data_IF_515745309391
#
_entry.id   IF_515745309391
#
_cell.length_a   1.000
_cell.length_b   1.000
_cell.length_c   1.000
_cell.angle_alpha   90.00
_cell.angle_beta   90.00
_cell.angle_gamma   90.00
#
_symmetry.space_group_name_H-M   'P 1'
#
loop_
_entity.id
_entity.type
_entity.pdbx_description
1 polymer ?
#
# COMPACT_ATOMS: atom_id res chain seq x y z
N UNK A 1 10.78 18.45 -8.54
CA UNK A 1 11.06 16.90 -7.60
C UNK A 1 11.63 17.60 -6.64
N UNK A 2 12.58 18.08 -5.96
CA UNK A 2 13.80 18.19 -4.96
C UNK A 2 13.16 19.32 -3.57
N UNK A 3 12.34 20.20 -4.01
CA UNK A 3 11.39 21.01 -3.43
C UNK A 3 10.51 19.80 -2.91
N UNK A 4 9.27 19.67 -3.36
CA UNK A 4 8.32 18.51 -3.10
C UNK A 4 9.00 17.64 -2.31
N UNK A 5 9.82 17.23 -2.62
CA UNK A 5 10.79 15.78 -1.42
C UNK A 5 10.82 16.49 0.00
N UNK A 6 11.29 17.81 0.25
CA UNK A 6 11.42 18.69 1.11
C UNK A 6 10.33 18.71 2.01
N UNK A 7 9.42 18.99 1.07
CA UNK A 7 8.22 19.35 1.93
C UNK A 7 7.16 18.39 2.64
N UNK A 8 7.18 17.15 1.42
CA UNK A 8 6.94 15.97 2.13
C UNK A 8 7.63 15.29 3.24
N UNK A 9 8.98 15.82 3.04
CA UNK A 9 9.65 15.06 4.55
C UNK A 9 9.44 15.71 5.34
N UNK A 10 9.18 17.10 5.58
CA UNK A 10 9.01 17.60 6.68
C UNK A 10 7.82 17.83 7.20
N UNK A 11 6.25 18.06 6.42
CA UNK A 11 4.98 17.25 6.89
C UNK A 11 4.84 15.96 7.78
N UNK A 12 5.94 14.94 7.11
CA UNK A 12 6.46 13.21 7.96
C UNK A 12 6.55 13.64 9.28
N UNK A 13 7.32 14.45 9.73
CA UNK A 13 7.97 15.01 10.61
C UNK A 13 7.27 15.50 11.57
N UNK A 14 6.27 16.50 11.26
CA UNK A 14 5.00 16.79 11.80
C UNK A 14 4.24 15.94 12.22
N UNK A 15 3.72 14.70 11.08
CA UNK A 15 3.19 14.08 11.69
C UNK A 15 3.05 13.52 12.89
N UNK A 16 4.77 12.55 12.75
CA UNK A 16 5.19 12.11 13.86
C UNK A 16 5.63 12.82 14.95
N UNK A 17 5.94 13.83 15.39
CA UNK A 17 5.83 15.30 16.46
C UNK A 17 4.25 15.15 16.84
N UNK A 18 3.43 15.03 16.41
CA UNK A 18 2.13 15.60 16.44
C UNK A 18 1.53 13.86 17.09
N UNK A 19 1.98 12.78 16.59
CA UNK A 19 1.55 11.47 17.20
C UNK A 19 1.97 11.22 18.69
N UNK A 20 3.46 11.36 18.39
CA UNK A 20 4.16 11.34 20.18
C UNK A 20 3.67 12.12 20.93
N UNK A 21 3.63 13.96 20.47
CA UNK A 21 2.90 14.26 21.60
C UNK A 21 1.51 14.11 21.81
N UNK A 22 0.76 13.94 21.28
CA UNK A 22 -0.81 12.84 21.41
C UNK A 22 -0.26 11.86 21.95
N UNK A 23 0.86 11.15 22.44
CA UNK A 23 0.97 9.76 23.48
C UNK A 23 1.33 10.28 24.80
N UNK A 24 1.70 11.25 25.19
CA UNK A 24 2.01 11.74 26.29
C UNK A 24 1.63 12.74 26.81
N UNK A 25 0.33 12.90 26.41
CA UNK A 25 -1.08 13.27 26.80
C UNK A 25 -1.83 11.84 28.41
N UNK A 26 -1.17 10.83 27.79
CA UNK A 26 -1.91 9.96 28.85
C UNK A 26 -0.66 9.32 29.62
N UNK A 27 0.03 10.04 29.75
CA UNK A 27 1.13 9.92 31.10
C UNK A 27 0.31 10.60 32.29
N UNK A 28 0.67 9.50 33.62
CA UNK A 28 -0.51 9.79 34.74
C UNK A 28 0.54 11.22 35.26
N UNK A 29 0.50 12.71 34.38
CA UNK A 29 1.05 13.79 35.91
C UNK A 29 0.08 14.55 35.45
N UNK A 30 -0.27 15.71 36.25
CA UNK A 30 -1.15 16.23 36.88
C UNK A 30 -0.81 17.28 35.81
N UNK A 31 -2.03 18.22 34.78
CA UNK A 31 -2.15 19.29 34.16
C UNK A 31 -0.81 19.20 32.92
N UNK A 32 -0.79 17.87 32.53
CA UNK A 32 0.08 17.63 31.48
C UNK A 32 -0.81 17.14 30.41
N UNK A 33 -2.28 17.10 30.42
CA UNK A 33 -2.87 16.90 28.71
C UNK A 33 -3.29 17.70 28.02
N UNK A 34 -3.43 18.89 28.25
CA UNK A 34 -4.41 20.06 27.69
C UNK A 34 -2.32 20.73 26.84
N UNK A 35 -1.84 20.78 26.85
CA UNK A 35 -0.51 21.30 26.55
C UNK A 35 -0.39 20.69 25.70
N UNK A 36 0.23 19.43 25.43
CA UNK A 36 0.45 18.25 24.49
C UNK A 36 -0.44 18.20 23.72
N UNK A 37 -2.27 18.33 24.22
CA UNK A 37 -2.98 18.18 22.94
C UNK A 37 -3.12 19.37 22.31
N UNK A 38 -2.53 20.35 22.39
CA UNK A 38 -3.03 21.59 21.50
C UNK A 38 -1.35 21.58 20.85
N UNK A 39 -0.29 21.15 21.45
CA UNK A 39 1.02 20.90 20.41
C UNK A 39 0.53 20.28 19.51
N UNK A 40 0.08 18.53 19.75
CA UNK A 40 -0.15 17.92 18.59
C UNK A 40 -1.08 18.58 17.65
N UNK A 41 -2.41 18.94 17.98
CA UNK A 41 -3.17 19.49 16.89
C UNK A 41 -2.83 20.31 16.06
N UNK A 42 -1.66 21.38 16.51
CA UNK A 42 -1.00 22.43 15.73
C UNK A 42 0.13 22.30 15.05
N UNK A 43 0.82 20.59 15.43
CA UNK A 43 1.70 20.01 14.44
C UNK A 43 1.01 18.95 13.24
N UNK A 44 -0.54 18.62 13.75
CA UNK A 44 -1.03 17.92 12.75
C UNK A 44 -1.88 18.80 11.55
N UNK A 45 -2.11 20.08 12.00
CA UNK A 45 -3.02 21.04 11.35
C UNK A 45 -1.35 21.61 10.10
N UNK A 46 0.03 21.83 10.82
CA UNK A 46 0.84 22.26 9.56
C UNK A 46 1.40 20.92 8.83
N UNK A 47 0.98 19.75 9.41
CA UNK A 47 1.39 18.53 8.75
C UNK A 47 0.77 18.56 7.64
N UNK A 48 -0.74 19.01 7.84
CA UNK A 48 -1.75 18.58 6.70
C UNK A 48 -1.46 19.37 5.69
N UNK A 49 -1.24 20.99 6.18
CA UNK A 49 -1.31 22.23 5.33
C UNK A 49 0.20 21.65 4.54
N UNK A 50 1.37 21.20 5.55
CA UNK A 50 2.40 21.31 4.19
C UNK A 50 2.08 20.09 2.81
N UNK A 51 1.67 18.53 3.56
CA UNK A 51 1.28 17.95 2.98
C UNK A 51 0.28 18.36 1.79
N UNK A 52 -0.50 19.38 2.00
CA UNK A 52 -1.65 19.60 0.77
C UNK A 52 -0.78 20.20 0.29
N UNK A 53 0.24 21.14 0.26
CA UNK A 53 1.57 22.54 -0.88
C UNK A 53 2.16 21.04 -1.49
N UNK A 54 2.38 19.98 -0.84
CA UNK A 54 3.71 19.22 -1.39
C UNK A 54 2.78 18.28 -2.74
N UNK A 55 1.54 17.83 -2.05
CA UNK A 55 0.64 17.08 -3.14
C UNK A 55 0.43 17.91 -4.64
N UNK A 56 0.60 19.12 -4.49
CA UNK A 56 0.45 19.96 -6.42
C UNK A 56 1.69 19.34 -6.98
N UNK A 57 2.94 19.59 -6.40
CA UNK A 57 4.16 19.06 -7.00
C UNK A 57 4.22 17.52 -7.33
N UNK A 58 3.54 16.69 -6.62
CA UNK A 58 3.86 15.16 -7.09
C UNK A 58 3.46 15.09 -8.71
N UNK A 59 4.49 14.29 -8.96
CA UNK A 59 4.41 13.77 -10.30
C UNK A 59 3.02 12.48 -10.58
N UNK A 60 2.50 12.60 -11.62
CA UNK A 60 1.46 12.04 -11.97
C UNK A 60 1.43 10.52 -12.98
N UNK A 61 0.69 10.09 -12.52
CA UNK A 61 0.37 8.83 -13.08
C UNK A 61 -0.94 8.74 -14.22
N UNK A 62 -0.76 7.74 -15.16
CA UNK A 62 -2.33 7.70 -15.61
C UNK A 62 -3.12 7.06 -15.34
N UNK A 63 -4.65 7.80 -15.02
CA UNK A 63 -5.28 6.56 -14.23
C UNK A 63 -5.94 5.33 -14.85
N UNK A 64 -5.77 4.07 -14.28
CA UNK A 64 -6.43 2.72 -14.54
C UNK A 64 -7.73 2.57 -14.26
N UNK A 65 -8.40 3.27 -15.20
CA UNK A 65 -10.36 3.43 -15.01
C UNK A 65 -10.38 1.90 -14.49
N UNK A 66 -10.03 1.00 -15.04
CA UNK A 66 -10.49 -0.61 -14.98
C UNK A 66 -10.57 -1.11 -13.44
N UNK A 67 -9.52 -0.56 -12.31
CA UNK A 67 -9.24 -0.81 -11.55
C UNK A 67 -10.04 -0.11 -10.50
N UNK A 68 -10.40 -0.33 -9.28
CA UNK A 68 -10.95 -0.05 -8.17
C UNK A 68 -10.26 1.34 -7.49
N UNK A 69 -9.15 1.31 -7.86
CA UNK A 69 -8.11 2.48 -7.10
C UNK A 69 -7.88 3.47 -7.95
N UNK A 70 -7.96 3.13 -9.09
CA UNK A 70 -7.86 4.17 -10.37
C UNK A 70 -8.83 5.18 -10.83
N UNK A 71 -10.13 5.68 -10.01
CA UNK A 71 -10.78 6.60 -10.28
C UNK A 71 -10.31 8.19 -10.01
N UNK A 72 -8.69 8.19 -9.37
CA UNK A 72 -8.29 9.63 -9.72
C UNK A 72 -6.87 9.47 -10.05
N UNK A 73 -5.60 10.54 -10.54
CA UNK A 73 -3.95 9.93 -10.39
C UNK A 73 -4.13 9.66 -8.82
N UNK A 74 -2.52 9.06 -8.27
CA UNK A 74 -2.01 9.01 -6.89
C UNK A 74 -1.98 10.39 -6.53
N UNK A 75 -1.33 11.67 -7.25
CA UNK A 75 -0.87 12.69 -7.18
C UNK A 75 -2.61 13.25 -6.50
N UNK A 76 -3.72 13.36 -7.21
CA UNK A 76 -5.08 13.91 -6.53
C UNK A 76 -5.44 12.95 -6.06
N UNK A 77 -5.59 11.67 -5.42
CA UNK A 77 -5.74 10.87 -4.07
C UNK A 77 -5.42 11.80 -2.92
N UNK A 78 -3.66 11.87 -3.41
CA UNK A 78 -3.17 12.53 -1.97
C UNK A 78 -3.73 14.21 -1.94
N UNK A 79 -4.26 14.87 -2.54
CA UNK A 79 -4.47 15.95 -2.41
C UNK A 79 -5.48 16.21 -1.92
N UNK A 80 -6.86 14.93 -2.09
CA UNK A 80 -8.40 14.80 -1.57
C UNK A 80 -7.73 14.25 -0.01
N UNK A 81 -7.10 13.45 -0.05
CA UNK A 81 -6.47 12.91 1.35
C UNK A 81 -5.88 14.65 1.91
N UNK A 82 -5.33 14.88 1.80
CA UNK A 82 -4.64 16.33 2.79
C UNK A 82 -5.76 17.41 2.55
N UNK A 83 -6.57 17.68 1.68
CA UNK A 83 -7.64 18.49 2.18
C UNK A 83 -8.55 17.93 3.17
N UNK A 84 -9.11 16.87 2.94
CA UNK A 84 -10.15 16.09 3.95
C UNK A 84 -9.73 16.05 5.30
N UNK A 85 -8.33 16.03 5.43
CA UNK A 85 -7.53 15.93 6.96
C UNK A 85 -6.65 17.30 7.12
N UNK A 86 -6.77 18.03 6.25
CA UNK A 86 -6.71 19.44 6.71
C UNK A 86 -8.22 20.00 7.36
N UNK A 87 -9.31 20.19 6.63
CA UNK A 87 -10.62 20.02 7.07
C UNK A 87 -11.00 19.55 8.54
N UNK A 88 -10.29 18.25 8.57
CA UNK A 88 -10.92 17.58 9.72
C UNK A 88 -10.18 18.09 11.02
N UNK A 89 -8.64 18.46 10.71
CA UNK A 89 -8.06 19.23 11.96
C UNK A 89 -8.51 20.43 12.16
N UNK A 90 -9.32 21.36 10.99
CA UNK A 90 -9.51 22.44 11.62
C UNK A 90 -10.92 22.31 12.36
N UNK A 91 -11.48 21.42 11.78
CA UNK A 91 -13.30 20.52 13.00
C UNK A 91 -12.48 19.88 14.53
N UNK A 92 -11.41 19.90 14.22
CA UNK A 92 -11.41 18.88 15.31
C UNK A 92 -10.69 20.04 16.72
N UNK A 93 -10.33 21.00 16.22
CA UNK A 93 -9.77 22.51 16.90
C UNK A 93 -10.79 23.39 17.43
N UNK A 94 -12.18 22.83 16.40
CA UNK A 94 -13.41 23.44 16.72
C UNK A 94 -14.01 22.49 18.18
N UNK A 95 -13.84 20.94 17.99
CA UNK A 95 -14.25 20.39 18.70
C UNK A 95 -13.81 20.47 20.51
N UNK A 96 -12.98 21.11 20.26
CA UNK A 96 -12.27 21.78 21.90
C UNK A 96 -13.47 22.37 22.66
N UNK A 97 -14.37 23.36 21.75
CA UNK A 97 -15.50 24.37 22.11
C UNK A 97 -16.63 23.90 22.08
N UNK A 98 -16.94 22.83 20.98
CA UNK A 98 -18.35 21.83 21.18
C UNK A 98 -17.80 20.29 20.83
N UNK A 99 -18.19 19.37 21.95
CA UNK A 99 -17.71 18.08 21.64
C UNK A 99 -18.25 17.23 20.81
N UNK A 100 -19.29 17.64 20.82
CA UNK A 100 -20.15 17.00 19.47
C UNK A 100 -19.60 16.79 18.44
N UNK A 101 -18.85 17.70 18.30
CA UNK A 101 -17.63 17.71 16.82
C UNK A 101 -16.94 16.75 16.25
N UNK A 102 -16.49 15.48 17.88
CA UNK A 102 -15.60 14.82 18.14
C UNK A 102 -15.77 13.70 17.03
N UNK A 103 -17.01 13.00 17.29
CA UNK A 103 -17.42 12.19 15.88
C UNK A 103 -17.14 12.28 14.48
N UNK A 104 -17.45 13.45 13.92
CA UNK A 104 -17.47 13.88 12.57
C UNK A 104 -15.94 14.27 11.97
N UNK A 105 -15.11 14.57 12.98
CA UNK A 105 -13.80 14.70 12.88
C UNK A 105 -12.69 13.84 12.81
N UNK A 106 -13.22 12.59 13.92
CA UNK A 106 -12.90 11.12 13.51
C UNK A 106 -12.66 10.73 11.92
N UNK A 107 -14.14 10.43 11.79
CA UNK A 107 -14.29 9.84 10.55
C UNK A 107 -13.71 10.64 9.33
N UNK A 108 -13.54 11.99 9.78
CA UNK A 108 -13.31 13.08 8.43
C UNK A 108 -11.17 12.50 8.12
N UNK A 109 -10.92 12.17 9.65
CA UNK A 109 -9.41 11.30 9.14
C UNK A 109 -9.40 10.04 9.01
N UNK A 110 -9.95 9.45 9.74
CA UNK A 110 -10.24 8.10 8.94
C UNK A 110 -10.31 7.81 7.30
N UNK A 111 -11.44 9.29 6.82
CA UNK A 111 -11.95 9.10 5.18
C UNK A 111 -10.28 9.55 5.01
N UNK A 112 -9.90 10.48 5.47
CA UNK A 112 -8.47 11.31 4.82
C UNK A 112 -7.57 10.16 4.86
N UNK A 113 -7.16 9.11 5.38
CA UNK A 113 -5.94 8.44 5.81
C UNK A 113 -6.52 7.25 4.57
N UNK A 114 -7.93 6.32 4.65
CA UNK A 114 -8.05 6.08 3.47
C UNK A 114 -7.95 6.13 2.46
N UNK A 115 -7.96 7.17 1.88
CA UNK A 115 -7.51 8.06 0.71
C UNK A 115 -5.90 7.97 0.08
N UNK A 116 -5.60 8.12 1.61
CA UNK A 116 -4.14 8.09 1.51
C UNK A 116 -3.54 7.22 0.74
N UNK A 117 -4.11 5.61 1.73
CA UNK A 117 -3.41 4.11 1.07
C UNK A 117 -4.62 3.75 0.30
N UNK A 118 -5.10 4.13 -0.20
CA UNK A 118 -5.33 4.25 -1.59
C UNK A 118 -4.41 4.79 -2.76
N UNK A 119 -3.96 5.73 -2.53
CA UNK A 119 -3.13 6.79 -2.99
C UNK A 119 -1.95 5.92 -3.23
N UNK A 120 -1.60 5.30 -1.90
CA UNK A 120 0.26 4.61 -1.98
C UNK A 120 -0.13 3.07 -2.85
N UNK A 121 -1.30 2.40 -2.49
CA UNK A 121 -1.39 1.41 -3.24
C UNK A 121 -1.48 1.72 -4.54
N UNK A 122 -1.97 2.52 -5.63
CA UNK A 122 -2.10 3.32 -6.57
C UNK A 122 -0.91 3.60 -6.78
N UNK A 123 0.12 4.31 -6.41
CA UNK A 123 1.31 4.21 -6.56
C UNK A 123 2.29 2.82 -6.67
N UNK A 124 2.10 1.88 -5.61
CA UNK A 124 2.70 0.71 -5.98
C UNK A 124 2.15 -0.44 -6.82
N UNK A 125 1.31 0.08 -7.59
CA UNK A 125 0.60 -0.99 -8.55
C UNK A 125 1.02 -0.20 -10.04
N UNK A 126 0.96 1.25 -10.13
CA UNK A 126 0.91 1.88 -11.14
C UNK A 126 2.32 3.13 -10.94
N UNK A 127 3.44 2.97 -10.94
CA UNK A 127 4.57 3.92 -10.58
C UNK A 127 4.77 4.99 -11.70
N UNK A 128 4.76 6.26 -11.56
CA UNK A 128 5.16 7.24 -12.18
C UNK A 128 6.34 6.77 -13.10
N UNK A 129 6.17 7.12 -14.53
CA UNK A 129 7.31 6.89 -15.46
C UNK A 129 8.16 7.64 -14.96
N UNK A 130 8.17 9.06 -14.61
CA UNK A 130 8.99 10.03 -14.39
C UNK A 130 9.86 10.03 -13.33
N UNK A 131 9.64 8.63 -11.88
CA UNK A 131 10.02 8.36 -11.09
C UNK A 131 11.36 7.46 -11.52
N UNK A 132 12.54 8.06 -11.59
CA UNK A 132 13.60 7.54 -11.76
C UNK A 132 14.12 6.49 -10.72
N UNK A 133 13.90 6.93 -9.77
CA UNK A 133 14.41 6.28 -7.90
C UNK A 133 13.40 5.41 -7.44
N UNK A 134 12.52 5.25 -8.24
CA UNK A 134 11.37 4.34 -7.79
C UNK A 134 12.11 3.25 -7.11
N UNK A 135 11.42 2.77 -5.62
CA UNK A 135 11.80 1.41 -5.29
C UNK A 135 10.64 0.58 -4.55
N UNK A 136 10.38 -0.46 -5.12
CA UNK A 136 9.08 -0.96 -4.29
C UNK A 136 8.99 -1.53 -2.99
N UNK A 137 10.06 -1.94 -2.67
CA UNK A 137 10.35 -2.09 -1.07
C UNK A 137 10.30 -0.63 -0.33
N UNK A 138 10.39 0.23 -0.62
CA UNK A 138 10.35 1.71 0.16
C UNK A 138 8.83 1.89 -0.15
N UNK A 139 8.47 1.79 -1.19
CA UNK A 139 6.69 2.28 -1.34
C UNK A 139 5.61 1.10 -0.98
N UNK A 140 6.18 -0.11 -0.88
CA UNK A 140 5.84 -1.10 0.07
C UNK A 140 5.76 -0.98 1.74
N UNK A 141 6.83 -0.01 2.27
CA UNK A 141 7.14 -0.20 3.75
C UNK A 141 5.97 1.35 3.91
N UNK A 142 5.78 2.29 2.75
CA UNK A 142 5.05 3.61 3.00
C UNK A 142 3.37 3.11 2.94
N UNK A 143 3.49 2.40 2.27
CA UNK A 143 1.96 1.56 2.34
C UNK A 143 1.11 0.90 3.27
N UNK A 144 2.15 -0.23 3.89
CA UNK A 144 1.85 -0.49 5.45
C UNK A 144 1.90 0.37 6.07
N UNK A 145 2.67 1.52 6.21
CA UNK A 145 2.66 2.55 7.33
C UNK A 145 1.12 3.34 6.99
N UNK A 146 0.74 3.75 5.82
CA UNK A 146 -0.62 3.75 5.49
C UNK A 146 -1.90 3.39 6.30
N UNK A 147 -2.09 2.36 5.66
CA UNK A 147 -2.86 0.93 6.20
C UNK A 147 -2.81 0.87 7.75
N UNK A 148 -1.80 0.84 8.46
CA UNK A 148 -1.36 0.98 9.79
C UNK A 148 -2.26 2.55 10.60
N UNK A 149 -1.88 3.63 9.65
CA UNK A 149 -2.36 4.58 10.39
C UNK A 149 -4.29 4.47 10.14
N UNK A 150 -4.63 4.19 8.77
CA UNK A 150 -6.07 3.82 8.55
C UNK A 150 -6.60 2.86 9.16
N UNK A 151 -6.16 2.20 10.00
CA UNK A 151 -6.44 0.92 11.21
C UNK A 151 -6.50 2.06 12.17
N UNK A 152 -5.92 2.55 12.99
CA UNK A 152 -5.53 3.92 14.11
C UNK A 152 -6.88 4.52 13.87
N UNK A 153 -6.88 5.38 12.99
CA UNK A 153 -7.81 6.54 12.61
C UNK A 153 -9.52 5.66 12.45
N UNK A 154 -9.28 4.21 11.90
CA UNK A 154 -10.94 3.59 11.75
C UNK A 154 -11.10 3.02 13.69
N UNK A 155 -10.16 2.99 14.27
CA UNK A 155 -10.88 2.02 15.43
C UNK A 155 -11.23 3.43 16.29
N UNK A 156 -10.32 4.87 16.16
CA UNK A 156 -10.70 5.89 16.79
C UNK A 156 -11.95 6.21 16.30
N UNK A 157 -12.01 6.46 15.69
CA UNK A 157 -13.83 6.59 14.61
C UNK A 157 -15.10 5.96 15.37
N UNK A 158 -14.58 4.67 15.41
CA UNK A 158 -15.58 3.82 16.08
C UNK A 158 -15.98 4.02 17.47
N UNK A 159 -14.45 4.17 18.51
CA UNK A 159 -14.22 4.43 19.53
C UNK A 159 -15.18 5.49 20.20
N UNK A 160 -14.93 6.94 19.15
CA UNK A 160 -15.65 7.80 19.57
C UNK A 160 -17.63 7.73 19.29
N UNK A 161 -17.44 7.20 18.08
CA UNK A 161 -18.96 6.74 17.72
C UNK A 161 -19.88 5.92 18.77
N UNK A 162 -18.87 4.76 19.43
CA UNK A 162 -19.72 4.39 20.46
C UNK A 162 -19.29 4.92 21.66
N UNK A 163 -18.37 5.67 22.20
CA UNK A 163 -18.65 6.59 23.36
C UNK A 163 -19.84 7.43 23.56
N UNK A 164 -19.97 8.20 22.32
CA UNK A 164 -21.71 8.67 22.41
C UNK A 164 -22.53 8.78 22.11
N UNK A 165 -23.03 7.21 21.74
CA UNK A 165 -23.96 6.66 21.69
C UNK A 165 -24.38 5.90 22.83
N UNK A 166 -22.95 5.18 23.33
CA UNK A 166 -23.35 4.43 25.00
C UNK A 166 -22.13 4.80 25.76
N UNK A 167 -22.54 5.96 26.60
CA UNK A 167 -21.73 6.81 27.20
C UNK A 167 -21.35 6.09 28.77
N UNK A 168 -22.33 5.24 29.20
CA UNK A 168 -21.72 4.44 30.17
C UNK A 168 -20.85 3.33 30.55
N UNK A 169 -20.36 2.67 28.77
CA UNK A 169 -18.98 1.63 28.69
C UNK A 169 -17.99 2.48 28.30
N UNK A 170 -17.85 4.01 28.32
CA UNK A 170 -16.78 4.75 27.89
C UNK A 170 -15.48 4.03 28.10
N UNK A 171 -15.30 4.06 29.80
CA UNK A 171 -14.17 3.21 30.28
C UNK A 171 -13.40 1.80 29.68
N UNK A 172 -13.88 1.10 29.73
CA UNK A 172 -14.15 -0.20 28.59
C UNK A 172 -13.75 0.17 26.87
N UNK A 173 -14.16 1.16 26.88
CA UNK A 173 -14.08 0.97 25.50
C UNK A 173 -12.67 2.13 25.33
N UNK A 174 -12.28 3.10 26.24
CA UNK A 174 -11.29 3.99 26.16
C UNK A 174 -9.80 2.89 26.28
N UNK A 175 -9.85 2.05 27.19
CA UNK A 175 -8.94 1.23 27.92
C UNK A 175 -8.59 0.18 26.31
N UNK A 176 -9.21 -0.67 25.46
CA UNK A 176 -9.37 -1.21 24.59
C UNK A 176 -8.96 -0.40 23.25
N UNK A 177 -9.32 0.30 22.95
CA UNK A 177 -8.81 1.65 22.26
C UNK A 177 -7.72 1.60 21.88
N UNK A 178 -7.34 1.92 23.19
CA UNK A 178 -5.80 2.72 23.54
C UNK A 178 -5.30 1.42 23.65
N UNK A 179 -5.03 0.13 23.83
CA UNK A 179 -4.43 -1.03 23.78
C UNK A 179 -4.07 -1.05 22.23
N UNK A 180 -5.12 -1.43 21.40
CA UNK A 180 -5.19 -1.73 19.91
C UNK A 180 -4.31 -0.60 19.70
N UNK A 181 -4.31 1.03 19.87
CA UNK A 181 -3.98 2.23 18.98
C UNK A 181 -2.13 2.21 19.26
N UNK A 182 -2.22 1.79 20.54
CA UNK A 182 -0.56 1.80 21.24
C UNK A 182 0.05 0.74 20.55
N UNK A 183 -0.32 -0.61 19.92
CA UNK A 183 0.09 -1.77 19.42
C UNK A 183 0.31 -1.34 17.73
N UNK A 184 -0.87 -1.02 17.45
CA UNK A 184 -0.53 -0.16 16.10
C UNK A 184 0.31 1.08 15.78
N UNK A 185 0.45 1.93 17.02
CA UNK A 185 1.08 2.85 17.26
C UNK A 185 2.64 2.63 16.99
N UNK A 186 3.65 1.50 17.74
CA UNK A 186 4.50 0.81 17.32
C UNK A 186 4.86 0.39 16.16
N UNK A 187 4.21 -0.20 15.21
CA UNK A 187 4.49 -0.87 13.99
C UNK A 187 4.15 0.17 13.24
N UNK A 188 3.32 1.42 13.24
CA UNK A 188 3.40 2.38 12.52
C UNK A 188 4.61 3.20 12.54
N UNK A 189 5.47 3.36 14.35
CA UNK A 189 6.71 3.82 14.54
C UNK A 189 7.55 2.95 13.01
N UNK A 190 7.64 1.59 13.52
CA UNK A 190 8.58 1.03 12.86
C UNK A 190 8.39 0.95 11.20
N UNK A 191 7.32 1.19 10.98
CA UNK A 191 7.61 0.96 8.81
C UNK A 191 7.72 2.14 8.80
N UNK A 192 7.38 3.59 9.50
CA UNK A 192 8.04 4.72 9.24
C UNK A 192 9.38 4.92 9.83
N UNK A 193 10.01 4.36 10.39
CA UNK A 193 11.62 4.43 10.30
C UNK A 193 12.10 3.39 9.43
N UNK A 194 11.58 2.64 8.63
CA UNK A 194 11.68 2.14 7.92
C UNK A 194 11.93 2.71 6.42
N UNK A 195 10.56 2.96 5.82
CA UNK A 195 10.91 4.25 4.89
C UNK A 195 11.36 5.27 4.64
N UNK A 196 11.53 5.77 6.18
CA UNK A 196 12.59 7.28 6.23
C UNK A 196 14.27 6.98 6.12
N UNK A 197 14.80 5.88 7.17
CA UNK A 197 15.85 5.26 6.87
C UNK A 197 16.24 4.24 6.51
N UNK A 198 15.38 3.08 5.94
CA UNK A 198 15.70 2.09 5.61
C UNK A 198 16.39 1.85 4.02
N UNK A 199 17.33 1.03 3.89
CA UNK A 199 18.34 0.86 3.13
C UNK A 199 17.28 0.46 1.50
N UNK A 200 16.57 1.40 1.12
CA UNK A 200 15.41 0.76 0.44
C UNK A 200 16.34 0.75 -1.33
N UNK A 201 16.49 -0.23 -2.37
CA UNK A 201 17.30 0.00 -3.34
C UNK A 201 16.44 0.31 -4.31
N UNK A 202 16.94 1.27 -5.23
CA UNK A 202 16.45 1.61 -6.99
C UNK A 202 15.89 0.33 -7.53
N UNK A 203 14.71 0.01 -7.87
CA UNK A 203 14.35 -0.86 -8.84
C UNK A 203 14.69 -0.92 -10.22
N UNK A 204 15.57 -1.62 -10.38
CA UNK A 204 15.87 -1.84 -11.76
C UNK A 204 14.70 -1.65 -12.85
N UNK A 205 14.81 -0.76 -13.89
CA UNK A 205 13.54 -0.97 -14.98
C UNK A 205 13.76 -2.43 -15.71
N UNK A 206 12.65 -3.05 -15.75
CA UNK A 206 11.88 -4.09 -15.89
C UNK A 206 12.77 -4.81 -17.26
N UNK A 207 13.00 -3.81 -18.63
CA UNK A 207 14.36 -4.23 -19.35
C UNK A 207 15.00 -5.12 -18.97
N UNK A 208 15.88 -4.80 -17.53
CA UNK A 208 17.25 -5.97 -17.59
C UNK A 208 16.71 -6.86 -17.04
N UNK A 209 15.26 -7.18 -16.65
CA UNK A 209 15.21 -8.60 -15.85
C UNK A 209 14.92 -9.45 -17.24
N UNK A 210 13.94 -8.44 -18.32
CA UNK A 210 13.73 -9.67 -19.44
C UNK A 210 14.88 -10.41 -20.50
N UNK A 211 15.73 -9.08 -20.51
CA UNK A 211 17.02 -9.68 -21.20
C UNK A 211 17.87 -10.57 -20.15
N UNK A 212 17.95 -10.50 -18.84
CA UNK A 212 18.95 -11.46 -18.14
C UNK A 212 18.49 -13.12 -18.65
N UNK A 213 16.66 -13.10 -18.51
CA UNK A 213 16.05 -13.76 -18.37
C UNK A 213 16.13 -14.87 -19.92
N UNK A 214 16.11 -13.69 -20.91
CA UNK A 214 15.64 -14.27 -22.03
C UNK A 214 17.56 -14.75 -22.72
N UNK A 215 18.21 -14.40 -22.02
CA UNK A 215 19.51 -14.44 -22.05
C UNK A 215 20.22 -15.95 -21.37
N UNK A 216 19.31 -15.84 -20.07
CA UNK A 216 19.49 -17.48 -19.20
C UNK A 216 18.47 -18.52 -20.35
N UNK A 217 17.74 -18.17 -20.45
CA UNK A 217 17.09 -19.29 -21.36
C UNK A 217 17.59 -19.29 -22.61
N UNK A 218 18.62 -19.32 -23.41
CA UNK A 218 19.26 -19.56 -24.32
C UNK A 218 18.74 -18.98 -25.83
N UNK A 219 19.41 -17.98 -26.60
CA UNK A 219 18.67 -18.05 -28.08
C UNK A 219 18.29 -18.97 -28.48
N UNK A 220 16.49 -19.21 -28.75
CA UNK A 220 16.29 -19.63 -30.03
C UNK A 220 17.70 -20.39 -30.92
N UNK A 221 18.24 -21.48 -31.09
CA UNK A 221 19.46 -21.64 -32.20
C UNK A 221 18.28 -21.17 -33.19
N UNK A 222 19.44 -20.16 -34.32
CA UNK A 222 18.54 -19.85 -35.40
C UNK A 222 18.21 -21.10 -36.14
N UNK A 223 16.81 -21.20 -36.69
CA UNK A 223 16.28 -22.64 -36.96
C UNK A 223 16.97 -22.83 -38.17
N UNK A 224 17.85 -24.00 -38.52
CA UNK A 224 18.21 -24.46 -39.67
C UNK A 224 17.12 -24.41 -40.79
N UNK A 225 17.39 -23.71 -41.70
CA UNK A 225 16.08 -23.71 -42.38
C UNK A 225 16.28 -25.22 -43.35
N UNK A 226 16.55 -25.92 -43.09
CA UNK A 226 16.23 -27.40 -43.75
C UNK A 226 15.99 -28.32 -42.63
N UNK A 227 15.18 -28.22 -41.43
CA UNK A 227 14.77 -28.39 -40.72
C UNK A 227 12.98 -28.43 -40.67
N UNK A 228 12.53 -28.73 -41.30
CA UNK A 228 10.76 -28.59 -41.88
C UNK A 228 10.51 -29.22 -40.23
N UNK A 229 10.02 -28.20 -39.23
CA UNK A 229 9.52 -28.76 -37.37
C UNK A 229 8.19 -28.73 -38.41
N UNK A 230 7.63 -30.07 -37.78
CA UNK A 230 6.23 -30.60 -38.20
C UNK A 230 5.51 -29.32 -37.67
N UNK A 231 4.40 -28.85 -38.54
CA UNK A 231 3.44 -28.08 -38.17
C UNK A 231 2.72 -27.94 -36.82
N UNK A 232 2.33 -27.18 -35.63
CA UNK A 232 1.87 -27.50 -34.81
C UNK A 232 0.29 -27.98 -35.14
N UNK A 233 0.18 -29.63 -34.70
CA UNK A 233 -1.14 -29.94 -34.79
C UNK A 233 -2.23 -29.88 -34.43
N UNK A 234 -3.24 -28.53 -35.27
CA UNK A 234 -4.46 -28.13 -34.97
C UNK A 234 -5.48 -28.98 -35.07
N UNK A 235 -5.97 -30.00 -35.28
CA UNK A 235 -6.95 -31.14 -35.05
C UNK A 235 -7.69 -31.09 -33.71
N UNK A 236 -9.02 -30.94 -33.51
CA UNK A 236 -9.78 -31.23 -32.58
C UNK A 236 -10.33 -33.02 -32.72
N UNK A 237 -9.40 -33.49 -32.29
CA UNK A 237 -9.22 -34.79 -32.61
C UNK A 237 -8.93 -35.61 -31.31
N UNK A 238 -8.62 -34.59 -29.91
CA UNK A 238 -8.49 -35.22 -28.67
C UNK A 238 -9.85 -35.26 -28.18
N UNK A 239 -11.24 -35.21 -28.34
CA UNK A 239 -12.37 -35.43 -27.73
C UNK A 239 -12.95 -36.43 -28.83
N UNK A 240 -12.04 -37.33 -29.62
CA UNK A 240 -13.07 -38.39 -30.50
C UNK A 240 -12.63 -39.91 -29.60
N UNK A 241 -13.88 -39.76 -28.41
CA UNK A 241 -13.61 -41.41 -27.93
C UNK A 241 -13.49 -42.16 -29.18
N UNK A 242 -12.73 -42.82 -28.99
CA UNK A 242 -12.78 -43.81 -30.51
C UNK A 242 -13.83 -45.54 -29.46
N UNK A 243 -15.17 -45.27 -29.90
CA UNK A 243 -15.69 -46.86 -29.20
C UNK A 243 -14.96 -47.95 -29.76
N UNK A 244 -14.62 -49.25 -29.12
CA UNK A 244 -14.02 -50.08 -29.15
C UNK A 244 -14.72 -50.92 -30.51
N UNK A 245 -14.43 -50.98 -31.30
CA UNK A 245 -14.93 -52.70 -31.87
C UNK A 245 -13.22 -53.38 -32.28
N UNK A 246 -13.42 -54.18 -32.41
CA UNK A 246 -12.09 -55.12 -32.53
C UNK A 246 -12.14 -55.81 -33.89
N UNK A 247 -11.25 -55.95 -34.81
CA UNK A 247 -10.60 -56.60 -35.97
C UNK A 247 -9.31 -56.33 -35.86
N UNK A 248 -8.96 -58.04 -35.81
CA UNK A 248 -8.13 -58.90 -36.11
C UNK A 248 -7.01 -58.06 -37.10
N UNK A 249 -5.67 -58.16 -36.77
CA UNK A 249 -4.62 -58.94 -37.89
C UNK A 249 -2.87 -58.74 -37.72
N UNK A 250 -2.46 -58.90 -37.50
CA UNK A 250 -1.08 -59.11 -36.74
C UNK A 250 -0.08 -58.29 -37.88
N UNK A 251 0.65 -58.09 -36.81
CA UNK A 251 2.31 -58.42 -36.96
C UNK A 251 3.31 -56.96 -36.49
N UNK A 252 4.36 -57.47 -35.18
CA UNK A 252 5.46 -56.97 -34.93
C UNK A 252 5.60 -55.33 -34.32
N UNK A 253 5.79 -56.28 -32.82
CA UNK A 253 6.77 -55.27 -31.77
C UNK A 253 7.95 -54.79 -32.84
N UNK A 254 8.82 -53.60 -31.97
CA UNK A 254 10.11 -53.63 -31.85
C UNK A 254 10.09 -52.19 -30.63
N UNK A 255 10.35 -52.77 -29.63
CA UNK A 255 11.25 -52.48 -28.16
C UNK A 255 10.94 -51.11 -28.65
N UNK A 256 10.74 -50.61 -27.34
CA UNK A 256 11.26 -49.03 -27.02
C UNK A 256 11.79 -49.11 -25.24
N UNK A 257 12.81 -48.85 -25.87
CA UNK A 257 13.83 -49.00 -24.30
C UNK A 257 14.11 -47.30 -23.91
N UNK A 258 13.45 -47.07 -22.88
CA UNK A 258 13.62 -46.10 -21.85
C UNK A 258 14.70 -45.77 -21.56
N UNK A 259 16.06 -45.05 -21.26
CA UNK A 259 17.14 -45.10 -20.64
C UNK A 259 16.71 -43.96 -19.85
N UNK A 260 16.95 -43.95 -18.45
CA UNK A 260 16.50 -43.16 -17.19
C UNK A 260 18.07 -42.64 -17.14
N UNK A 261 18.18 -41.22 -16.63
CA UNK A 261 19.15 -40.72 -15.78
C UNK A 261 18.93 -40.02 -14.79
N UNK A 262 19.47 -40.63 -13.51
CA UNK A 262 19.75 -40.40 -12.33
C UNK A 262 20.53 -39.46 -12.12
N UNK A 263 20.40 -38.54 -11.09
CA UNK A 263 21.27 -37.68 -10.87
C UNK A 263 22.49 -37.91 -9.78
N UNK A 264 23.97 -37.95 -10.03
CA UNK A 264 24.94 -38.34 -9.36
C UNK A 264 25.16 -37.20 -7.76
N UNK A 265 25.45 -37.82 -6.41
CA UNK A 265 25.61 -36.80 -5.85
C UNK A 265 26.97 -35.56 -5.95
#
# INVERSE_FOLDING_TARGET
>A
MTQAKKISKASSYFFLIGFIVSKIQYLPILFVSIIPNIISLCSYFMAYGLWFISSHFLDSNKPDKKEWYGFAQFKEQFLYAATIGLIASLISIASLFFPVLIVPTTWLFFTSNLFWSIGEYNKLMHPSESDVNFSYSYQQASLSYAVTMTTIACTTALSATLIFIVPPITMPILIVSTIISSGLGVLSCEYWLDYTFGNHKRTPPMTQSYHQVSNSLGAAAPSNPNNESPEPYHGEALLKSTSIIASNNETKESDLSIQSCTPSR
#
